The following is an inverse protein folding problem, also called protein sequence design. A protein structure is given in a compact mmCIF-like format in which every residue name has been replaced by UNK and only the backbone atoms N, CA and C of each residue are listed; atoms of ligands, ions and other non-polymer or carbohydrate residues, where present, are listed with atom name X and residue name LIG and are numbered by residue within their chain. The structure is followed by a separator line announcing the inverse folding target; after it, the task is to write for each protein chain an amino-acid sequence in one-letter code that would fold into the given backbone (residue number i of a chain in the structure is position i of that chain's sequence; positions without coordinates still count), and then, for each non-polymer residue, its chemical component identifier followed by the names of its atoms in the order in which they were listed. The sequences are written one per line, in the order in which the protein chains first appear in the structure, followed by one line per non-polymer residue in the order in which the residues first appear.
data_IF_048531128174
#
_entry.id   IF_048531128174
#
_cell.length_a   1.000
_cell.length_b   1.000
_cell.length_c   1.000
_cell.angle_alpha   90.00
_cell.angle_beta   90.00
_cell.angle_gamma   90.00
#
_symmetry.space_group_name_H-M   'P 1'
#
loop_
_entity.id
_entity.type
_entity.pdbx_description
1 polymer ?
#
# COMPACT_ATOMS: atom_id res chain seq x y z
N UNK A 1 1.08 49.02 -43.37
CA UNK A 1 2.03 49.12 -42.32
C UNK A 1 1.23 49.69 -40.82
N UNK A 2 0.92 48.89 -40.27
CA UNK A 2 1.42 48.33 -38.94
C UNK A 2 1.95 49.75 -37.74
N UNK A 3 0.85 49.36 -36.97
CA UNK A 3 1.54 50.12 -35.34
C UNK A 3 0.55 49.01 -34.75
N UNK A 4 1.42 48.66 -33.13
CA UNK A 4 0.94 47.60 -32.35
C UNK A 4 0.49 48.58 -31.55
N UNK A 5 -0.06 47.57 -30.19
CA UNK A 5 -0.63 47.99 -29.09
C UNK A 5 -1.86 48.15 -28.56
N UNK A 6 -2.24 47.62 -27.70
CA UNK A 6 -2.22 47.06 -26.50
C UNK A 6 -3.58 46.31 -26.11
N UNK A 7 -3.26 45.13 -25.58
CA UNK A 7 -4.59 44.44 -24.20
C UNK A 7 -4.48 45.22 -23.42
N UNK A 8 -5.41 45.63 -23.23
CA UNK A 8 -6.00 45.75 -21.87
C UNK A 8 -7.38 44.90 -21.12
N UNK A 9 -7.09 43.91 -20.41
CA UNK A 9 -7.69 43.18 -20.10
C UNK A 9 -8.89 44.12 -19.52
N UNK A 10 -11.27 43.51 -19.66
CA UNK A 10 -11.22 44.38 -19.41
C UNK A 10 -13.00 43.19 -19.38
N UNK A 11 -13.00 42.50 -18.63
CA UNK A 11 -14.38 42.38 -18.05
C UNK A 11 -15.16 41.39 -18.21
N UNK A 12 -16.36 40.44 -17.25
CA UNK A 12 -17.19 39.76 -17.44
C UNK A 12 -18.50 40.26 -17.90
N UNK A 13 -18.82 40.14 -18.98
CA UNK A 13 -20.26 40.58 -18.80
C UNK A 13 -20.84 41.68 -18.64
N UNK A 14 -21.30 42.34 -20.19
CA UNK A 14 -22.54 43.03 -20.27
C UNK A 14 -22.94 42.51 -21.84
N UNK A 15 -23.91 42.37 -22.41
CA UNK A 15 -24.27 41.89 -24.10
C UNK A 15 -25.34 43.52 -24.15
N UNK A 16 -24.67 44.31 -24.32
CA UNK A 16 -24.95 45.67 -25.34
C UNK A 16 -25.49 45.48 -26.29
N UNK A 17 -27.18 45.42 -26.65
CA UNK A 17 -27.58 45.90 -27.88
C UNK A 17 -26.81 46.98 -28.61
N UNK A 18 -25.93 46.60 -29.70
CA UNK A 18 -25.21 47.50 -30.77
C UNK A 18 -26.58 48.42 -31.30
N UNK A 19 -27.27 49.71 -31.04
CA UNK A 19 -27.88 50.19 -31.57
C UNK A 19 -27.87 50.20 -33.20
N UNK A 20 -28.41 49.38 -34.04
CA UNK A 20 -28.07 50.26 -35.34
C UNK A 20 -27.01 49.33 -36.31
N UNK A 21 -26.74 48.13 -35.43
CA UNK A 21 -26.56 47.27 -36.56
C UNK A 21 -26.99 45.81 -37.07
N UNK A 22 -27.27 45.73 -38.38
CA UNK A 22 -28.16 44.41 -38.28
C UNK A 22 -27.49 43.26 -38.80
N UNK A 23 -28.02 42.15 -38.03
CA UNK A 23 -27.68 40.76 -38.46
C UNK A 23 -27.67 40.62 -39.53
N UNK A 24 -26.08 40.11 -39.81
CA UNK A 24 -25.80 39.44 -40.77
C UNK A 24 -26.13 38.30 -41.66
N UNK A 25 -27.19 37.78 -40.61
CA UNK A 25 -28.11 36.78 -41.62
C UNK A 25 -29.08 37.07 -42.74
N UNK A 26 -28.87 36.52 -44.01
CA UNK A 26 -29.54 37.03 -45.18
C UNK A 26 -31.18 36.77 -44.59
N UNK A 27 -32.51 38.01 -44.96
CA UNK A 27 -32.97 38.24 -44.80
C UNK A 27 -33.69 38.08 -43.19
N UNK A 28 -32.69 38.60 -42.29
CA UNK A 28 -33.28 38.60 -41.28
C UNK A 28 -32.83 40.42 -40.51
N UNK A 29 -34.40 41.30 -40.38
CA UNK A 29 -34.56 42.44 -40.00
C UNK A 29 -34.38 42.99 -38.38
N UNK A 30 -33.16 41.85 -37.65
CA UNK A 30 -33.07 41.99 -36.05
C UNK A 30 -31.50 42.85 -35.93
N UNK A 31 -31.95 43.08 -34.67
CA UNK A 31 -30.66 44.39 -34.52
C UNK A 31 -29.36 43.25 -34.15
N UNK A 32 -27.91 43.08 -34.15
CA UNK A 32 -26.81 42.76 -33.84
C UNK A 32 -26.61 42.35 -32.58
N UNK A 33 -25.99 41.57 -31.91
CA UNK A 33 -25.69 42.11 -30.54
C UNK A 33 -23.58 42.37 -30.63
N UNK A 34 -22.92 43.17 -29.76
CA UNK A 34 -21.62 42.88 -29.70
C UNK A 34 -21.43 41.85 -29.28
N UNK A 35 -20.57 40.72 -29.45
CA UNK A 35 -19.97 39.40 -28.54
C UNK A 35 -18.37 39.49 -29.05
N UNK A 36 -17.65 39.36 -28.39
CA UNK A 36 -16.17 39.18 -28.74
C UNK A 36 -15.93 37.40 -29.67
N UNK A 37 -15.60 37.80 -31.01
CA UNK A 37 -14.70 37.32 -32.06
C UNK A 37 -15.90 36.45 -32.51
N UNK A 38 -16.75 36.89 -33.24
CA UNK A 38 -18.03 36.72 -34.28
C UNK A 38 -18.89 37.72 -35.06
N UNK A 39 -18.54 38.05 -36.29
CA UNK A 39 -19.60 39.17 -36.78
C UNK A 39 -21.27 39.36 -36.29
N UNK A 40 -21.73 40.57 -36.64
CA UNK A 40 -22.59 40.87 -36.28
C UNK A 40 -23.98 40.03 -36.39
N UNK A 41 -24.41 39.23 -35.10
CA UNK A 41 -25.74 38.39 -35.54
C UNK A 41 -26.41 38.59 -34.19
N UNK A 42 -27.90 38.49 -34.27
CA UNK A 42 -28.77 38.28 -33.74
C UNK A 42 -28.29 37.30 -32.48
N UNK A 43 -28.98 37.27 -31.47
CA UNK A 43 -29.01 36.07 -30.29
C UNK A 43 -29.60 35.01 -30.45
N UNK A 44 -30.96 34.93 -31.79
CA UNK A 44 -31.08 33.62 -32.44
C UNK A 44 -30.48 33.24 -33.28
N UNK A 45 -29.38 33.50 -33.70
CA UNK A 45 -28.54 33.13 -35.15
C UNK A 45 -28.00 32.66 -34.71
N UNK A 46 -27.07 33.51 -33.47
CA UNK A 46 -25.90 33.48 -32.73
C UNK A 46 -25.94 31.69 -32.13
N UNK A 47 -27.27 31.90 -31.28
CA UNK A 47 -27.49 30.55 -30.71
C UNK A 47 -27.50 29.39 -31.97
N UNK A 48 -28.19 29.76 -33.48
CA UNK A 48 -28.19 29.12 -34.54
C UNK A 48 -26.68 28.24 -34.83
N UNK A 49 -26.03 29.59 -35.19
CA UNK A 49 -24.46 29.49 -34.95
C UNK A 49 -23.63 28.47 -34.32
N UNK A 50 -23.94 28.71 -32.93
CA UNK A 50 -23.61 27.79 -31.75
C UNK A 50 -23.99 26.35 -31.71
N UNK A 51 -24.98 25.90 -32.20
CA UNK A 51 -25.99 24.82 -32.51
C UNK A 51 -25.68 24.40 -33.91
N UNK A 52 -25.61 24.92 -35.43
CA UNK A 52 -25.38 23.80 -36.10
C UNK A 52 -24.55 24.63 -37.27
N UNK A 53 -23.50 25.30 -36.60
CA UNK A 53 -22.12 25.94 -37.72
C UNK A 53 -22.08 25.71 -39.37
N UNK A 54 -23.59 26.56 -39.36
CA UNK A 54 -23.60 26.97 -40.87
C UNK A 54 -22.91 28.37 -41.40
N UNK A 55 -22.30 28.96 -40.49
CA UNK A 55 -21.47 29.75 -41.04
C UNK A 55 -19.91 28.81 -41.12
N UNK A 56 -19.55 28.56 -41.69
CA UNK A 56 -18.15 27.47 -42.14
C UNK A 56 -16.82 28.08 -41.33
N UNK A 57 -16.80 27.59 -39.76
CA UNK A 57 -16.19 27.95 -39.17
C UNK A 57 -14.54 27.21 -39.83
N UNK A 58 -13.63 28.21 -40.34
CA UNK A 58 -12.24 27.41 -40.40
C UNK A 58 -11.86 26.23 -40.40
N UNK A 59 -12.03 25.36 -40.57
CA UNK A 59 -11.82 23.98 -40.12
C UNK A 59 -10.47 24.05 -39.09
N UNK A 60 -11.04 23.54 -38.02
CA UNK A 60 -9.80 23.99 -37.07
C UNK A 60 -8.33 23.28 -37.52
N UNK A 61 -7.43 23.84 -37.60
CA UNK A 61 -6.15 23.29 -38.18
C UNK A 61 -5.56 22.27 -37.13
N UNK A 62 -6.45 20.99 -37.23
CA UNK A 62 -5.91 19.82 -36.79
C UNK A 62 -4.51 19.48 -36.82
N UNK A 63 -3.90 20.48 -36.62
CA UNK A 63 -2.30 19.90 -36.37
C UNK A 63 -2.09 18.44 -35.89
N UNK A 64 -2.56 17.73 -36.40
CA UNK A 64 -2.45 16.06 -36.34
C UNK A 64 -1.08 16.02 -35.81
N UNK A 65 -1.05 16.15 -34.36
CA UNK A 65 0.45 16.16 -33.59
C UNK A 65 -0.07 14.94 -33.50
N UNK A 66 1.01 13.68 -34.39
CA UNK A 66 1.30 12.34 -33.94
C UNK A 66 1.79 12.15 -32.50
N UNK A 67 1.07 11.62 -31.86
CA UNK A 67 2.08 11.05 -30.34
C UNK A 67 2.96 9.63 -30.30
N UNK A 68 3.66 9.60 -30.10
CA UNK A 68 4.59 8.54 -29.53
C UNK A 68 4.16 7.81 -28.32
N UNK A 69 3.30 6.80 -28.33
CA UNK A 69 2.78 5.86 -26.94
C UNK A 69 3.95 5.72 -26.49
N UNK A 70 4.01 6.75 -24.78
CA UNK A 70 4.66 5.82 -23.76
C UNK A 70 5.07 4.14 -22.87
N UNK A 71 4.21 3.67 -23.79
CA UNK A 71 4.23 2.12 -23.36
C UNK A 71 4.83 0.97 -24.75
N UNK A 72 3.50 1.75 -25.60
CA UNK A 72 4.15 0.51 -26.97
C UNK A 72 5.15 0.97 -27.79
N UNK A 73 5.18 2.59 -27.77
CA UNK A 73 6.24 2.98 -28.54
C UNK A 73 5.40 3.68 -30.09
N UNK A 74 3.90 2.97 -29.64
CA UNK A 74 3.24 3.00 -31.57
C UNK A 74 2.92 4.73 -31.62
N UNK A 75 2.93 5.04 -33.06
CA UNK A 75 2.57 6.86 -33.49
C UNK A 75 1.18 6.20 -33.18
N UNK A 76 0.30 7.26 -32.50
CA UNK A 76 -0.95 7.53 -32.77
C UNK A 76 -1.22 8.78 -32.67
N UNK A 77 -2.51 9.15 -33.37
CA UNK A 77 -3.05 10.61 -33.85
C UNK A 77 -4.57 10.54 -32.55
N UNK A 78 -4.67 11.86 -32.28
CA UNK A 78 -5.69 12.07 -31.23
C UNK A 78 -7.11 12.83 -31.82
N UNK A 79 -8.51 12.98 -31.82
CA UNK A 79 -9.54 13.27 -33.10
C UNK A 79 -9.08 14.77 -31.88
N UNK A 80 -8.84 15.13 -31.04
CA UNK A 80 -8.90 16.72 -30.51
C UNK A 80 -7.60 16.88 -30.20
N UNK A 81 -7.23 18.30 -30.09
CA UNK A 81 -5.77 19.02 -29.74
C UNK A 81 -5.55 19.23 -28.11
N UNK A 82 -5.00 18.76 -27.78
CA UNK A 82 -3.92 18.74 -26.11
C UNK A 82 -3.30 19.80 -25.39
N UNK A 83 -3.46 20.40 -24.07
CA UNK A 83 -2.92 21.59 -24.25
C UNK A 83 -0.98 21.36 -24.56
N UNK A 84 -0.19 22.18 -24.44
CA UNK A 84 1.23 22.29 -24.66
C UNK A 84 1.63 21.14 -23.66
N UNK A 85 1.68 21.84 -21.93
CA UNK A 85 2.12 20.88 -21.25
C UNK A 85 1.62 19.35 -21.65
N UNK A 86 0.14 18.86 -21.56
CA UNK A 86 -0.37 17.91 -21.73
C UNK A 86 0.47 16.83 -22.80
N UNK A 87 0.95 17.38 -23.75
CA UNK A 87 1.41 16.86 -25.24
C UNK A 87 2.86 16.67 -24.50
N UNK A 88 3.82 17.74 -23.51
CA UNK A 88 4.94 17.78 -23.12
C UNK A 88 5.00 16.03 -22.27
N UNK A 89 3.95 16.05 -21.70
CA UNK A 89 3.73 14.92 -20.87
C UNK A 89 3.66 13.40 -21.41
N UNK A 90 4.15 12.40 -20.83
CA UNK A 90 3.44 11.26 -21.42
C UNK A 90 2.20 11.05 -21.96
N UNK A 91 2.39 10.29 -23.12
CA UNK A 91 1.30 9.93 -23.77
C UNK A 91 0.84 8.80 -24.18
N UNK A 92 -0.50 8.29 -23.90
CA UNK A 92 -0.42 6.37 -24.26
C UNK A 92 -1.80 6.98 -25.76
N UNK A 93 -1.81 5.79 -26.50
CA UNK A 93 -2.35 5.55 -27.78
C UNK A 93 -4.28 5.33 -26.55
N UNK A 94 -4.12 4.41 -25.79
CA UNK A 94 -5.41 3.84 -25.43
C UNK A 94 -5.39 3.76 -23.72
N UNK A 95 -6.22 3.57 -23.12
CA UNK A 95 -6.11 3.55 -21.90
C UNK A 95 -5.82 2.04 -21.22
N UNK A 96 -5.60 1.14 -21.90
CA UNK A 96 -4.32 -0.63 -22.26
C UNK A 96 -3.11 0.22 -22.06
N UNK A 97 -2.80 0.70 -22.82
CA UNK A 97 -1.48 1.47 -22.41
C UNK A 97 -0.85 2.35 -21.39
N UNK A 98 -1.77 3.17 -20.96
CA UNK A 98 -1.66 4.05 -19.94
C UNK A 98 -1.61 3.53 -18.58
N UNK A 99 -2.62 2.35 -18.41
CA UNK A 99 -2.60 1.31 -16.99
C UNK A 99 -1.18 0.34 -17.43
N UNK A 100 -0.77 -0.57 -18.39
CA UNK A 100 0.75 -1.06 -18.35
C UNK A 100 1.70 -0.36 -18.30
N UNK A 101 1.73 0.88 -18.86
CA UNK A 101 2.73 1.88 -18.68
C UNK A 101 2.74 2.32 -17.72
N UNK A 102 1.93 2.83 -16.93
CA UNK A 102 1.79 2.90 -15.42
C UNK A 102 2.20 1.96 -14.50
N UNK A 103 1.77 1.20 -14.90
CA UNK A 103 2.32 -0.02 -14.14
C UNK A 103 3.69 -0.51 -14.35
N UNK A 104 4.61 -0.60 -15.81
CA UNK A 104 5.70 -1.05 -15.92
C UNK A 104 6.06 0.06 -15.32
N UNK A 105 6.19 1.28 -14.99
CA UNK A 105 7.21 2.54 -14.60
C UNK A 105 7.06 2.26 -12.91
N UNK A 106 6.08 2.00 -12.09
CA UNK A 106 5.96 1.68 -10.84
C UNK A 106 6.96 0.12 -10.78
N UNK A 107 6.87 -0.82 -11.25
CA UNK A 107 7.57 -2.10 -11.71
C UNK A 107 9.27 -1.53 -11.32
N UNK A 108 9.43 -0.58 -12.67
CA UNK A 108 10.78 0.14 -12.56
C UNK A 108 11.02 0.57 -12.00
N UNK A 109 10.75 1.48 -11.05
CA UNK A 109 11.35 2.13 -9.57
C UNK A 109 11.02 1.37 -8.48
N UNK A 110 10.59 0.22 -8.21
CA UNK A 110 10.08 -0.87 -7.48
C UNK A 110 11.92 -1.07 -6.33
N UNK A 111 13.13 -1.35 -7.08
CA UNK A 111 14.55 -1.89 -6.65
C UNK A 111 14.67 -0.48 -5.47
N UNK A 112 14.71 0.74 -5.95
CA UNK A 112 14.96 1.57 -5.36
C UNK A 112 14.32 2.27 -4.16
N UNK A 113 12.65 1.98 -4.27
CA UNK A 113 11.57 2.28 -3.47
C UNK A 113 11.77 1.34 -2.16
N UNK A 114 11.88 0.00 -2.31
CA UNK A 114 12.44 -1.11 -1.83
C UNK A 114 14.09 -0.91 -0.79
N UNK A 115 15.24 -0.61 -1.72
CA UNK A 115 16.19 -0.16 -1.11
C UNK A 115 16.39 0.48 -0.21
N UNK A 116 15.24 2.14 -0.48
CA UNK A 116 15.17 3.28 0.16
C UNK A 116 14.82 3.04 1.62
N UNK A 117 13.91 1.48 1.86
CA UNK A 117 13.55 1.30 3.34
C UNK A 117 14.43 0.09 4.23
N UNK A 118 15.48 0.13 3.37
CA UNK A 118 16.59 -1.24 4.28
C UNK A 118 17.87 -0.40 4.81
N UNK A 119 18.08 -0.41 5.70
CA UNK A 119 19.21 0.50 6.62
C UNK A 119 20.61 -0.64 6.19
N UNK A 120 21.00 -0.70 4.63
CA UNK A 120 22.42 -1.24 3.91
C UNK A 120 23.61 -0.94 4.97
N UNK A 121 24.19 -2.12 5.19
CA UNK A 121 25.30 -2.18 6.09
C UNK A 121 26.58 -3.08 5.51
N UNK A 122 27.25 -3.54 6.05
CA UNK A 122 28.56 -4.91 5.84
C UNK A 122 27.41 -5.94 5.04
N UNK A 123 28.08 -7.07 4.76
CA UNK A 123 28.03 -7.63 4.11
C UNK A 123 27.96 -9.20 5.19
N UNK A 124 28.32 -9.18 6.49
CA UNK A 124 28.36 -9.79 7.35
C UNK A 124 27.23 -9.42 8.48
N UNK A 125 26.88 -7.79 8.24
CA UNK A 125 25.19 -7.59 9.20
C UNK A 125 24.32 -7.14 8.78
N UNK A 126 23.48 -7.89 9.54
CA UNK A 126 22.12 -7.43 9.51
C UNK A 126 21.75 -5.91 8.42
N UNK A 127 20.62 -6.53 7.82
CA UNK A 127 19.88 -4.86 6.75
C UNK A 127 18.72 -4.66 7.27
N UNK A 128 18.36 -4.40 8.64
CA UNK A 128 17.09 -4.30 9.05
C UNK A 128 15.78 -3.25 8.61
N UNK A 129 15.02 -3.88 8.01
CA UNK A 129 13.65 -3.66 7.10
C UNK A 129 13.28 -2.29 8.21
N UNK A 130 13.13 -1.26 7.58
CA UNK A 130 12.57 0.01 8.82
C UNK A 130 11.37 0.72 8.35
N UNK A 131 10.48 -0.43 7.24
CA UNK A 131 8.75 -0.16 7.01
C UNK A 131 8.34 -1.23 7.96
N UNK A 132 6.78 -1.73 7.30
CA UNK A 132 6.17 -1.80 8.62
C UNK A 132 6.44 -3.55 8.66
N UNK A 133 6.10 -4.02 10.44
CA UNK A 133 6.77 -5.43 10.45
C UNK A 133 5.25 -6.02 11.10
N UNK A 134 4.84 -7.53 10.76
CA UNK A 134 4.14 -8.59 11.30
C UNK A 134 4.89 -8.12 13.35
N UNK A 135 3.60 -8.58 14.20
CA UNK A 135 4.15 -8.98 15.50
C UNK A 135 5.66 -9.67 15.66
N UNK A 136 5.64 -10.67 14.69
CA UNK A 136 6.73 -11.53 14.34
C UNK A 136 8.03 -11.11 14.18
N UNK A 137 8.24 -9.49 13.59
CA UNK A 137 9.47 -8.78 13.02
C UNK A 137 9.07 -9.39 11.64
N UNK A 138 8.69 -10.09 11.08
CA UNK A 138 9.07 -10.16 9.46
C UNK A 138 8.37 -8.62 8.70
N UNK A 139 9.15 -8.17 8.35
CA UNK A 139 8.84 -6.98 7.60
C UNK A 139 8.29 -7.46 6.07
N UNK A 140 7.15 -6.09 5.98
CA UNK A 140 6.38 -6.43 4.29
C UNK A 140 6.40 -5.18 3.77
N UNK A 141 6.32 -5.34 2.79
CA UNK A 141 6.37 -4.42 1.24
C UNK A 141 5.64 -4.55 0.35
N UNK A 142 4.55 -3.66 0.35
CA UNK A 142 3.78 -3.04 -0.41
C UNK A 142 4.34 -2.55 -1.86
N UNK A 143 4.51 -3.46 -3.08
CA UNK A 143 4.66 -2.32 -4.27
C UNK A 143 3.19 -2.04 -4.93
N UNK A 144 2.22 -2.17 -4.74
CA UNK A 144 1.50 -1.87 -5.37
C UNK A 144 -0.03 -1.92 -4.56
N UNK A 145 -0.49 -1.42 -4.26
CA UNK A 145 -2.23 -1.26 -4.01
C UNK A 145 -2.46 -2.55 -4.03
N UNK A 146 -2.69 -3.76 -3.22
CA UNK A 146 -3.37 -5.15 -3.01
C UNK A 146 -1.59 -5.90 -3.29
N UNK A 147 -0.42 -5.65 -3.88
CA UNK A 147 0.81 -6.20 -3.83
C UNK A 147 1.90 -6.79 -2.83
N UNK A 148 1.15 -7.01 -1.84
CA UNK A 148 1.96 -6.89 -0.42
C UNK A 148 2.71 -8.52 -0.16
N UNK A 149 4.20 -7.94 -0.56
CA UNK A 149 5.11 -8.80 -0.24
C UNK A 149 5.91 -9.48 1.40
N UNK A 150 6.43 -10.30 1.43
CA UNK A 150 7.80 -9.99 2.33
C UNK A 150 9.08 -9.46 1.82
N UNK A 151 9.23 -9.11 3.02
CA UNK A 151 10.39 -7.66 2.63
C UNK A 151 11.75 -8.23 2.67
N UNK A 152 11.94 -9.34 3.26
CA UNK A 152 13.25 -10.57 2.91
C UNK A 152 13.22 -11.47 1.45
N UNK A 153 11.99 -11.86 1.05
CA UNK A 153 11.65 -12.31 -0.08
C UNK A 153 12.01 -11.33 -1.42
N UNK A 154 11.40 -10.16 -1.18
CA UNK A 154 11.67 -9.28 -2.04
C UNK A 154 13.48 -8.88 -2.35
N UNK A 155 13.97 -8.85 -0.91
CA UNK A 155 15.39 -8.61 -0.76
C UNK A 155 16.25 -9.66 -1.71
N UNK A 156 15.81 -10.80 -1.52
CA UNK A 156 16.30 -12.16 -2.84
C UNK A 156 15.52 -12.10 -3.86
N UNK A 157 14.56 -11.64 -4.26
CA UNK A 157 14.54 -11.36 -5.75
C UNK A 157 15.21 -10.53 -6.41
N UNK A 158 15.24 -9.10 -5.76
CA UNK A 158 16.16 -8.30 -6.35
C UNK A 158 17.38 -8.08 -6.19
N UNK A 159 18.62 -8.76 -5.47
CA UNK A 159 19.74 -9.24 -5.57
C UNK A 159 20.04 -10.40 -5.97
N UNK A 160 19.25 -11.71 -5.79
CA UNK A 160 19.68 -13.08 -6.69
C UNK A 160 18.77 -13.78 -8.00
N UNK A 161 17.89 -12.69 -7.94
CA UNK A 161 16.72 -12.89 -9.21
C UNK A 161 15.63 -14.19 -8.85
N UNK A 162 14.78 -14.53 -9.59
CA UNK A 162 13.66 -15.39 -9.47
C UNK A 162 14.04 -16.50 -8.87
N UNK A 163 13.10 -16.94 -8.07
CA UNK A 163 13.26 -18.30 -7.20
C UNK A 163 11.68 -19.21 -7.65
N UNK A 164 12.05 -20.25 -7.34
CA UNK A 164 10.57 -21.63 -7.36
C UNK A 164 9.79 -20.87 -5.62
N UNK A 165 8.59 -19.99 -5.90
CA UNK A 165 7.74 -19.90 -5.00
C UNK A 165 7.50 -20.81 -3.94
N UNK A 166 7.58 -22.28 -4.48
CA UNK A 166 7.43 -23.53 -3.60
C UNK A 166 8.59 -23.22 -2.52
N UNK A 167 9.21 -22.65 -2.59
CA UNK A 167 10.89 -22.56 -1.85
C UNK A 167 10.67 -21.67 -0.81
N UNK A 168 10.92 -21.62 0.27
CA UNK A 168 11.24 -20.51 1.46
C UNK A 168 12.55 -19.71 1.01
N UNK A 169 12.27 -18.60 1.89
CA UNK A 169 13.59 -18.02 1.58
C UNK A 169 13.85 -17.42 2.97
N UNK A 170 15.23 -18.10 3.81
CA UNK A 170 15.83 -18.34 5.00
C UNK A 170 16.45 -17.36 5.65
N UNK A 171 16.28 -17.14 6.42
CA UNK A 171 17.63 -16.30 7.14
C UNK A 171 18.93 -17.41 8.08
N UNK A 172 19.76 -17.10 7.64
CA UNK A 172 20.60 -18.03 8.06
C UNK A 172 21.13 -17.07 9.72
N UNK A 173 21.00 -15.77 9.81
CA UNK A 173 21.14 -14.83 11.15
C UNK A 173 19.95 -14.68 11.69
N UNK A 174 19.16 -15.41 11.63
CA UNK A 174 18.19 -15.82 12.69
C UNK A 174 17.14 -14.33 12.70
N UNK A 175 17.61 -13.26 12.06
CA UNK A 175 16.79 -12.10 12.45
C UNK A 175 16.11 -12.20 11.27
N UNK A 176 14.64 -11.57 11.52
CA UNK A 176 13.29 -12.31 10.66
C UNK A 176 12.88 -10.43 10.08
N UNK A 177 13.92 -9.38 10.57
CA UNK A 177 13.86 -8.04 10.01
C UNK A 177 14.97 -8.17 8.66
N UNK A 178 15.99 -8.60 8.72
CA UNK A 178 17.09 -8.91 8.00
C UNK A 178 16.61 -8.96 6.48
N UNK A 179 16.89 -8.02 5.46
CA UNK A 179 17.15 -7.82 3.96
C UNK A 179 18.12 -8.05 3.74
N UNK A 180 19.56 -8.37 4.47
CA UNK A 180 20.82 -8.78 3.29
C UNK A 180 20.52 -10.01 2.90
N UNK A 181 20.58 -9.78 1.16
CA UNK A 181 20.75 -10.85 0.55
C UNK A 181 21.93 -12.26 0.78
N UNK A 182 23.16 -12.18 1.92
CA UNK A 182 24.22 -12.79 2.29
C UNK A 182 23.95 -13.65 3.62
N UNK A 183 22.88 -13.06 3.71
CA UNK A 183 21.97 -13.74 4.72
C UNK A 183 20.75 -14.39 4.66
N UNK A 184 20.46 -14.38 3.44
CA UNK A 184 19.22 -15.05 2.77
C UNK A 184 19.89 -16.46 1.63
N UNK A 185 18.80 -17.33 2.03
CA UNK A 185 19.18 -18.72 1.36
C UNK A 185 17.60 -19.50 0.92
N UNK A 186 17.53 -20.24 -0.61
CA UNK A 186 16.61 -20.73 -0.22
C UNK A 186 16.26 -22.40 -0.09
N UNK A 187 15.57 -22.22 0.59
CA UNK A 187 15.52 -24.18 1.87
C UNK A 187 14.06 -24.43 1.28
N UNK A 188 13.96 -26.11 1.21
CA UNK A 188 12.71 -26.49 1.20
C UNK A 188 12.09 -26.62 2.89
N UNK A 189 10.41 -26.90 2.71
CA UNK A 189 10.16 -26.62 4.15
C UNK A 189 10.94 -27.63 5.36
N UNK A 190 11.26 -28.44 4.53
CA UNK A 190 12.15 -29.87 5.35
C UNK A 190 13.49 -29.20 6.02
N UNK A 191 14.75 -28.75 5.02
CA UNK A 191 15.60 -27.75 5.34
C UNK A 191 15.43 -26.42 6.36
N UNK A 192 13.83 -26.20 5.95
CA UNK A 192 14.03 -25.18 7.28
C UNK A 192 13.69 -25.39 8.67
N UNK A 193 12.68 -26.62 8.64
CA UNK A 193 12.52 -26.80 9.97
C UNK A 193 13.74 -27.88 10.66
N UNK A 194 14.62 -28.24 10.26
CA UNK A 194 15.86 -28.98 10.74
C UNK A 194 16.56 -28.07 10.65
N UNK A 195 16.76 -26.69 9.95
CA UNK A 195 17.56 -25.48 10.85
C UNK A 195 16.88 -25.03 11.85
N UNK A 196 15.64 -24.83 12.13
CA UNK A 196 15.58 -24.49 12.87
C UNK A 196 15.42 -25.79 14.21
N UNK A 197 15.11 -26.92 14.11
CA UNK A 197 16.30 -28.23 15.31
C UNK A 197 17.56 -27.70 15.57
N UNK A 198 18.51 -27.73 14.49
CA UNK A 198 19.99 -27.46 14.75
C UNK A 198 20.00 -26.36 15.79
N UNK A 199 19.59 -25.41 15.40
CA UNK A 199 18.86 -23.94 16.43
C UNK A 199 18.46 -24.25 17.39
N UNK A 200 18.11 -24.88 18.13
CA UNK A 200 17.00 -25.72 19.06
C UNK A 200 15.77 -24.21 19.19
N UNK A 201 15.74 -23.77 18.24
CA UNK A 201 14.89 -22.54 18.29
C UNK A 201 13.15 -23.58 18.51
N UNK A 202 12.54 -24.68 18.05
CA UNK A 202 12.19 -25.31 18.19
C UNK A 202 11.38 -25.32 19.34
N UNK A 203 12.28 -25.01 20.33
CA UNK A 203 11.55 -25.01 22.17
C UNK A 203 11.03 -24.14 22.26
N UNK A 204 9.28 -24.41 22.80
CA UNK A 204 8.49 -23.36 23.56
C UNK A 204 9.23 -22.92 24.72
N UNK A 205 8.79 -21.58 24.84
CA UNK A 205 9.14 -20.63 26.28
C UNK A 205 9.07 -21.78 27.45
N UNK A 206 9.64 -21.70 28.01
CA UNK A 206 9.96 -22.63 29.16
C UNK A 206 8.33 -22.17 29.96
N UNK A 207 7.26 -23.42 29.97
CA UNK A 207 6.10 -23.26 30.84
C UNK A 207 6.64 -22.61 31.92
N UNK A 208 6.05 -21.20 32.42
CA UNK A 208 6.31 -21.02 34.00
C UNK A 208 4.92 -21.70 34.75
N UNK A 209 5.83 -22.48 35.44
CA UNK A 209 5.21 -23.54 36.43
C UNK A 209 5.35 -22.87 37.77
N UNK A 210 4.33 -23.03 38.84
CA UNK A 210 4.03 -22.80 40.10
C UNK A 210 4.54 -21.29 40.05
N UNK A 211 5.60 -21.21 41.65
CA UNK A 211 5.93 -20.17 41.90
C UNK A 211 6.36 -19.07 40.60
N UNK A 212 6.84 -19.41 39.98
CA UNK A 212 7.40 -18.71 38.53
C UNK A 212 6.53 -17.96 37.66
N UNK A 213 5.31 -18.96 37.70
CA UNK A 213 3.74 -17.84 37.27
C UNK A 213 3.90 -16.85 37.58
N UNK A 214 3.66 -15.87 36.83
CA UNK A 214 3.01 -14.52 36.81
C UNK A 214 2.12 -13.89 37.74
N UNK A 215 1.16 -15.29 37.71
CA UNK A 215 -0.33 -15.31 38.91
C UNK A 215 -0.14 -16.14 39.63
N UNK A 216 1.04 -16.30 39.97
CA UNK A 216 0.88 -17.31 41.06
C UNK A 216 1.17 -16.82 42.62
N UNK A 217 -0.47 -17.22 43.04
CA UNK A 217 -0.60 -16.37 44.72
C UNK A 217 -0.52 -17.12 45.54
N UNK A 218 0.63 -18.43 44.96
CA UNK A 218 1.29 -19.70 46.16
C UNK A 218 2.32 -19.90 45.90
N UNK A 219 3.08 -20.12 47.18
CA UNK A 219 4.93 -20.60 46.94
C UNK A 219 4.81 -21.65 47.42
N UNK A 220 5.92 -22.35 46.78
CA UNK A 220 6.34 -23.72 47.26
C UNK A 220 5.79 -24.33 48.43
N UNK A 221 6.10 -23.31 49.57
CA UNK A 221 6.15 -23.60 50.64
C UNK A 221 4.30 -23.88 50.83
N UNK A 222 3.89 -22.79 50.88
CA UNK A 222 2.28 -23.04 50.84
C UNK A 222 1.81 -24.10 50.40
N UNK A 223 2.04 -24.53 49.05
CA UNK A 223 1.55 -25.65 48.57
C UNK A 223 1.75 -26.78 49.13
N UNK A 224 2.80 -26.74 50.08
CA UNK A 224 3.26 -28.14 50.84
C UNK A 224 2.43 -27.99 52.44
N UNK A 225 1.49 -26.74 52.41
CA UNK A 225 0.96 -26.60 54.11
C UNK A 225 -0.50 -26.81 53.80
N UNK A 226 -0.83 -26.74 51.94
CA UNK A 226 -1.96 -27.45 51.66
C UNK A 226 -2.14 -28.41 51.66
N UNK A 227 -1.19 -29.35 51.33
CA UNK A 227 -0.96 -30.88 51.03
C UNK A 227 -0.71 -31.69 52.65
N UNK A 228 -0.26 -30.77 53.52
CA UNK A 228 -0.47 -31.33 55.05
C UNK A 228 -1.35 -31.34 55.89
N UNK A 229 -1.97 -29.85 55.87
CA UNK A 229 -3.38 -29.49 56.85
C UNK A 229 -4.61 -30.53 56.62
N UNK A 230 -4.86 -30.93 57.47
CA UNK A 230 -6.43 -31.68 57.58
C UNK A 230 -7.46 -30.47 57.26
N UNK A 231 -7.27 -29.39 57.41
CA UNK A 231 -8.59 -28.80 57.27
C UNK A 231 -9.40 -28.44 55.80
N UNK A 232 -10.61 -27.80 55.77
CA UNK A 232 -11.45 -27.81 54.67
C UNK A 232 -10.66 -27.22 53.78
N UNK A 233 -11.47 -27.50 52.13
CA UNK A 233 -10.61 -26.71 51.43
C UNK A 233 -10.95 -24.97 51.07
N UNK A 234 -12.39 -24.89 51.41
CA UNK A 234 -12.86 -23.57 51.75
C UNK A 234 -11.76 -23.47 52.55
N UNK A 235 -11.72 -23.36 53.46
CA UNK A 235 -11.29 -22.53 54.93
C UNK A 235 -9.27 -22.17 54.25
N UNK A 236 -8.62 -22.98 53.80
CA UNK A 236 -7.68 -23.08 53.54
C UNK A 236 -7.60 -21.96 52.19
N UNK A 237 -8.48 -22.37 51.24
CA UNK A 237 -9.18 -21.25 50.12
C UNK A 237 -8.77 -19.71 50.62
N UNK A 238 -9.70 -19.29 51.60
CA UNK A 238 -9.77 -18.03 52.02
C UNK A 238 -8.30 -17.70 52.77
N UNK A 239 -7.91 -18.48 53.47
CA UNK A 239 -6.80 -18.49 54.58
C UNK A 239 -5.21 -18.09 53.26
N UNK A 240 -5.22 -18.46 52.18
CA UNK A 240 -4.31 -18.39 50.74
C UNK A 240 -4.96 -17.26 49.74
N UNK A 241 -5.93 -16.81 49.59
CA UNK A 241 -6.88 -16.03 48.86
C UNK A 241 -6.73 -16.55 47.85
N UNK A 242 -7.04 -17.57 47.40
CA UNK A 242 -7.27 -18.61 46.23
C UNK A 242 -8.60 -19.48 46.28
N UNK A 243 -9.21 -19.62 45.18
CA UNK A 243 -10.28 -20.35 45.09
C UNK A 243 -10.19 -21.29 45.39
N UNK A 244 -11.37 -22.53 46.45
CA UNK A 244 -11.47 -23.76 46.74
C UNK A 244 -11.27 -24.96 45.73
N UNK A 245 -11.86 -24.67 44.44
CA UNK A 245 -11.38 -25.33 43.07
C UNK A 245 -9.48 -25.75 43.26
N UNK A 246 -8.60 -24.47 43.50
CA UNK A 246 -7.26 -24.50 43.14
C UNK A 246 -6.63 -25.37 44.24
N UNK A 247 -7.29 -25.24 45.77
CA UNK A 247 -7.22 -26.26 47.12
C UNK A 247 -7.10 -27.66 46.60
N UNK A 248 -8.69 -27.93 45.84
CA UNK A 248 -9.15 -29.21 45.97
C UNK A 248 -7.57 -29.67 44.51
N UNK A 249 -7.63 -28.86 43.76
CA UNK A 249 -6.52 -29.64 42.58
C UNK A 249 -5.16 -29.58 42.94
N UNK A 250 -4.71 -29.15 43.71
CA UNK A 250 -3.27 -29.00 44.75
C UNK A 250 -3.46 -30.86 45.60
N UNK A 251 -4.47 -30.15 46.65
CA UNK A 251 -4.45 -32.25 47.05
C UNK A 251 -4.90 -33.27 46.19
N UNK A 252 -5.35 -33.53 45.09
CA UNK A 252 -5.52 -34.45 44.06
C UNK A 252 -4.18 -34.46 42.82
N UNK A 253 -3.42 -33.31 42.86
CA UNK A 253 -2.04 -34.06 41.97
C UNK A 253 -2.57 -33.34 40.47
N UNK A 254 -3.84 -32.79 40.38
CA UNK A 254 -4.12 -31.89 39.27
C UNK A 254 -3.34 -30.67 39.06
N UNK A 255 -2.94 -29.88 40.20
CA UNK A 255 -1.96 -28.79 40.27
C UNK A 255 -0.67 -29.10 40.73
N UNK A 256 0.16 -27.89 40.51
CA UNK A 256 1.30 -28.49 41.00
C UNK A 256 2.42 -29.87 41.34
N UNK A 257 1.69 -31.11 40.76
CA UNK A 257 2.42 -32.43 41.07
C UNK A 257 4.01 -31.98 40.93
N UNK A 258 4.27 -31.37 39.68
CA UNK A 258 5.96 -31.36 40.41
C UNK A 258 6.70 -31.07 41.56
N UNK A 259 5.99 -30.31 42.52
CA UNK A 259 6.31 -29.90 43.83
C UNK A 259 5.66 -30.85 45.28
N UNK A 260 4.21 -31.64 44.94
CA UNK A 260 3.59 -32.44 45.65
C UNK A 260 3.77 -33.80 45.61
N UNK A 261 4.34 -34.66 44.31
CA UNK A 261 4.69 -35.66 44.10
C UNK A 261 3.27 -36.28 44.02
N UNK A 262 2.33 -36.23 44.11
CA UNK A 262 0.81 -36.78 43.76
C UNK A 262 0.57 -37.02 42.32
N UNK A 263 0.37 -38.67 42.37
CA UNK A 263 0.25 -38.85 40.80
C UNK A 263 -1.80 -38.99 40.84
N UNK A 264 -1.62 -37.88 39.89
CA UNK A 264 -3.73 -38.05 39.45
C UNK A 264 -3.73 -38.85 39.46
N UNK A 265 -4.70 -39.73 40.06
CA UNK A 265 -5.83 -40.71 40.01
C UNK A 265 -6.90 -40.46 38.54
N UNK A 266 -6.18 -41.36 37.57
CA UNK A 266 -7.27 -41.60 36.62
C UNK A 266 -8.88 -41.51 36.81
#
# INVERSE_FOLDING_TARGET
MARLYRSEEADVGTTARVKDLPCSAPGCGRNALLRSGGGPACNRHYQMWLRYAAFQAPPRDRAQTVFTCAHCNSSFERGYTVSRERASGRQYCNIECERAGKTARAEAGTPDRFWALVAVGGQNECWPWQGHKKPLGYGRFTNRPGDIQQAHRMAYRLAKGSFDERLFVCHACDNPSCCNPSHLWLGTHRQNMDDMFAKKRHSAPPVLRGERSLNARLTKSDVLRVVKSSEPDRALAARFGVTAAAIYNIRHGKAWSHVTGIKRHA
#
